data_IF_541172528147
#
_entry.id   IF_541172528147
#
_cell.length_a   1.000
_cell.length_b   1.000
_cell.length_c   1.000
_cell.angle_alpha   90.00
_cell.angle_beta   90.00
_cell.angle_gamma   90.00
#
_symmetry.space_group_name_H-M   'P 1'
#
loop_
_entity.id
_entity.type
_entity.pdbx_description
1 polymer ?
#
# COMPACT_ATOMS: atom_id res chain seq x y z
N UNK A 1 7.62 -0.80 -35.12
CA UNK A 1 6.00 -0.68 -34.51
C UNK A 1 5.70 -1.89 -35.30
N UNK A 2 5.54 -2.89 -34.03
CA UNK A 2 4.57 -4.26 -34.45
C UNK A 2 3.37 -3.68 -34.72
N UNK A 3 2.51 -4.89 -35.65
CA UNK A 3 0.87 -4.32 -35.67
C UNK A 3 -0.09 -4.46 -34.20
N UNK A 4 0.42 -4.59 -33.38
CA UNK A 4 -0.07 -5.78 -32.49
C UNK A 4 0.12 -4.73 -31.05
N UNK A 5 1.39 -3.39 -31.27
CA UNK A 5 1.46 -2.06 -30.66
C UNK A 5 0.31 -1.28 -31.11
N UNK A 6 0.31 -1.24 -32.31
CA UNK A 6 -1.01 -0.17 -32.82
C UNK A 6 -2.47 -0.34 -32.36
N UNK A 7 -2.87 -1.34 -32.13
CA UNK A 7 -4.12 -2.14 -31.69
C UNK A 7 -4.22 -1.89 -29.93
N UNK A 8 -3.34 -2.08 -29.78
CA UNK A 8 -2.89 -2.01 -27.94
C UNK A 8 -3.21 -0.04 -27.44
N UNK A 9 -2.28 0.11 -28.08
CA UNK A 9 -2.75 1.74 -28.51
C UNK A 9 -3.92 2.45 -29.16
N UNK A 10 -4.75 2.14 -30.05
CA UNK A 10 -5.65 2.09 -30.37
C UNK A 10 -6.58 1.78 -28.91
N UNK A 11 -6.66 0.49 -28.36
CA UNK A 11 -7.58 0.33 -27.04
C UNK A 11 -7.14 1.03 -25.99
N UNK A 12 -6.15 1.37 -25.47
CA UNK A 12 -5.81 2.38 -24.26
C UNK A 12 -6.59 3.69 -25.10
N UNK A 13 -6.60 4.49 -26.08
CA UNK A 13 -6.69 5.46 -26.52
C UNK A 13 -8.46 5.40 -26.42
N UNK A 14 -9.10 4.73 -26.71
CA UNK A 14 -10.00 4.56 -26.36
C UNK A 14 -10.66 4.23 -24.83
N UNK A 15 -10.39 4.23 -24.11
CA UNK A 15 -10.55 3.55 -22.82
C UNK A 15 -9.86 5.28 -22.16
N UNK A 16 -9.10 6.01 -23.22
CA UNK A 16 -8.96 7.10 -21.85
C UNK A 16 -9.44 8.39 -22.15
N UNK A 17 -10.35 9.00 -20.77
CA UNK A 17 -11.11 10.11 -20.80
C UNK A 17 -10.73 11.61 -21.24
N UNK A 18 -11.37 11.75 -22.17
CA UNK A 18 -10.96 13.14 -23.07
C UNK A 18 -11.23 14.17 -22.20
N UNK A 19 -10.29 15.31 -22.50
CA UNK A 19 -10.41 16.66 -21.65
C UNK A 19 -11.57 17.04 -21.72
N UNK A 20 -12.75 17.06 -22.56
CA UNK A 20 -14.02 17.76 -22.65
C UNK A 20 -15.13 17.01 -21.14
N UNK A 21 -14.24 15.91 -21.37
CA UNK A 21 -15.31 14.63 -20.41
C UNK A 21 -14.85 14.99 -18.95
N UNK A 22 -13.51 15.41 -18.62
CA UNK A 22 -13.10 15.29 -17.23
C UNK A 22 -13.59 17.37 -17.17
N UNK A 23 -13.35 18.47 -18.33
CA UNK A 23 -13.89 19.51 -17.69
C UNK A 23 -15.30 19.39 -17.55
N UNK A 24 -16.13 18.58 -18.24
CA UNK A 24 -17.86 18.34 -17.83
C UNK A 24 -18.15 18.02 -16.41
N UNK A 25 -17.14 16.84 -16.02
CA UNK A 25 -17.11 15.72 -14.98
C UNK A 25 -16.25 16.94 -13.34
N UNK A 26 -15.87 18.26 -14.11
CA UNK A 26 -15.46 18.84 -13.26
C UNK A 26 -16.11 20.38 -12.77
N UNK A 27 -17.34 20.14 -14.22
CA UNK A 27 -18.24 21.52 -13.59
C UNK A 27 -17.53 23.40 -14.28
N UNK A 28 -15.61 22.86 -15.58
CA UNK A 28 -15.01 23.64 -15.49
C UNK A 28 -15.54 24.01 -17.02
N UNK A 29 -14.95 25.33 -17.06
CA UNK A 29 -14.54 25.82 -18.56
C UNK A 29 -12.92 25.84 -18.87
N UNK A 30 -12.32 25.52 -19.74
CA UNK A 30 -11.02 25.30 -20.24
C UNK A 30 -10.31 26.56 -19.70
N UNK A 31 -10.43 27.51 -19.74
CA UNK A 31 -10.20 28.72 -18.85
C UNK A 31 -10.11 29.23 -17.44
N UNK A 32 -11.42 28.30 -16.90
CA UNK A 32 -11.09 28.21 -15.56
C UNK A 32 -10.07 26.84 -14.84
N UNK A 33 -10.23 26.19 -15.46
CA UNK A 33 -9.44 24.78 -15.34
C UNK A 33 -8.03 25.40 -15.41
N UNK A 34 -7.58 26.00 -16.46
CA UNK A 34 -6.30 26.96 -16.72
C UNK A 34 -6.10 27.41 -15.16
N UNK A 35 -6.54 28.37 -15.19
CA UNK A 35 -6.62 29.49 -13.98
C UNK A 35 -6.32 28.88 -12.55
N UNK A 36 -7.17 28.03 -12.41
CA UNK A 36 -7.08 27.16 -10.94
C UNK A 36 -6.06 25.99 -11.05
N UNK A 37 -5.49 25.85 -12.09
CA UNK A 37 -4.21 25.01 -12.41
C UNK A 37 -2.86 25.91 -11.81
N UNK A 38 -3.03 26.80 -13.10
CA UNK A 38 -2.00 27.93 -12.39
C UNK A 38 -1.72 28.61 -11.04
N UNK A 39 -3.24 28.39 -10.05
CA UNK A 39 -2.93 28.60 -9.22
C UNK A 39 -2.27 27.93 -8.06
N UNK A 40 -2.90 26.45 -7.87
CA UNK A 40 -2.51 25.10 -7.68
C UNK A 40 -1.38 25.39 -7.82
N UNK A 41 -0.47 25.36 -8.95
CA UNK A 41 1.28 25.09 -8.79
C UNK A 41 1.80 26.21 -8.25
N UNK A 42 1.14 27.50 -8.07
CA UNK A 42 2.08 28.46 -7.89
C UNK A 42 1.96 28.07 -6.22
N UNK A 43 0.94 27.63 -6.07
CA UNK A 43 0.95 27.59 -4.21
C UNK A 43 1.98 26.17 -3.44
N UNK A 44 1.80 25.28 -4.55
CA UNK A 44 2.25 24.24 -4.35
C UNK A 44 4.30 24.70 -4.80
N UNK A 45 4.47 25.42 -5.33
CA UNK A 45 5.83 26.36 -5.02
C UNK A 45 6.26 27.82 -4.19
N UNK A 46 5.39 28.28 -3.87
CA UNK A 46 5.52 28.88 -2.19
C UNK A 46 5.47 27.90 -1.53
N UNK A 47 5.08 26.86 -1.00
CA UNK A 47 5.08 25.87 -0.08
C UNK A 47 6.17 25.29 0.27
N UNK A 48 6.92 24.41 -1.29
CA UNK A 48 8.38 24.65 -1.57
C UNK A 48 9.47 25.18 -1.44
N UNK A 49 8.63 26.77 -1.56
CA UNK A 49 10.04 27.41 -1.36
C UNK A 49 10.13 27.95 -0.34
N UNK A 50 9.00 27.51 0.99
CA UNK A 50 8.48 28.40 2.45
C UNK A 50 9.43 27.01 3.13
N UNK A 51 9.57 25.77 2.90
CA UNK A 51 10.30 24.54 3.73
C UNK A 51 11.22 24.36 2.76
N UNK A 52 11.53 24.96 1.46
CA UNK A 52 13.13 24.64 1.09
C UNK A 52 12.86 22.97 0.60
N UNK A 53 12.07 23.03 -0.01
CA UNK A 53 11.56 21.19 -0.94
C UNK A 53 12.04 21.16 -2.10
N UNK A 54 13.10 20.16 -2.56
CA UNK A 54 13.39 19.87 -3.75
C UNK A 54 12.57 19.62 -4.72
N UNK A 55 12.10 20.58 -5.43
CA UNK A 55 11.17 20.22 -6.41
C UNK A 55 11.87 19.88 -8.24
N UNK A 56 12.85 20.05 -8.07
CA UNK A 56 14.07 19.05 -9.33
C UNK A 56 14.62 18.13 -9.06
N UNK A 57 13.55 17.59 -7.64
CA UNK A 57 14.21 16.10 -7.39
C UNK A 57 13.12 15.46 -6.20
N UNK A 58 12.85 14.42 -6.99
CA UNK A 58 11.58 13.95 -6.57
C UNK A 58 12.34 12.39 -5.81
N UNK A 59 13.19 11.90 -5.71
CA UNK A 59 14.05 11.41 -4.80
C UNK A 59 14.17 11.59 -3.42
N UNK A 60 14.80 13.52 -4.09
CA UNK A 60 15.24 14.04 -2.21
C UNK A 60 13.76 14.78 -1.57
N UNK A 61 12.74 14.88 -2.43
CA UNK A 61 11.98 15.24 -1.63
C UNK A 61 10.73 14.51 -0.79
N UNK A 62 10.65 13.60 -0.88
CA UNK A 62 10.07 12.98 0.32
C UNK A 62 10.91 12.48 1.25
N UNK A 63 12.20 12.66 1.18
CA UNK A 63 13.51 12.28 2.35
C UNK A 63 13.10 13.65 3.63
N UNK A 64 13.44 14.75 2.65
CA UNK A 64 12.94 16.06 3.08
C UNK A 64 12.21 16.27 3.29
N UNK A 65 10.82 16.03 3.12
CA UNK A 65 9.58 16.02 3.74
C UNK A 65 9.16 15.55 4.87
N UNK A 66 9.85 14.22 5.37
CA UNK A 66 9.54 13.25 6.48
C UNK A 66 9.89 14.07 7.58
N UNK A 67 11.08 14.78 7.30
CA UNK A 67 12.21 15.45 8.55
C UNK A 67 11.62 16.35 8.90
N UNK A 68 10.92 17.40 7.87
CA UNK A 68 10.23 18.48 8.77
C UNK A 68 8.77 18.21 8.63
N UNK A 69 7.86 17.11 8.26
CA UNK A 69 6.48 17.18 8.52
C UNK A 69 5.56 17.31 9.77
N UNK A 70 6.60 17.29 10.74
CA UNK A 70 6.01 18.07 12.82
C UNK A 70 5.83 19.87 12.52
N UNK A 71 6.38 20.33 11.68
CA UNK A 71 6.38 21.82 11.41
C UNK A 71 5.02 21.80 10.32
N UNK A 72 5.20 21.66 9.41
CA UNK A 72 3.90 21.39 8.73
C UNK A 72 2.30 21.74 8.75
N UNK A 73 1.52 22.55 9.07
CA UNK A 73 0.19 22.21 8.96
C UNK A 73 -0.66 20.52 8.05
N UNK A 74 -1.38 20.10 8.64
CA UNK A 74 -1.53 18.64 8.14
C UNK A 74 -2.47 19.01 7.08
N UNK A 75 -2.90 20.10 6.37
CA UNK A 75 -3.59 20.60 4.98
C UNK A 75 -2.07 20.64 4.46
N UNK A 76 -1.34 21.13 4.39
CA UNK A 76 0.32 21.34 3.95
C UNK A 76 0.41 20.44 3.38
N UNK A 77 1.04 19.31 4.58
CA UNK A 77 1.30 18.03 4.48
C UNK A 77 0.41 16.89 3.75
N UNK A 78 -0.90 17.38 3.90
CA UNK A 78 -1.08 16.32 2.37
C UNK A 78 -1.26 16.50 1.19
N UNK A 79 -1.53 17.96 0.87
CA UNK A 79 -1.14 18.71 -0.42
C UNK A 79 -0.02 18.31 -0.96
N UNK A 80 1.04 18.13 -0.10
CA UNK A 80 2.45 18.07 -0.64
C UNK A 80 2.69 15.81 -1.07
N UNK A 81 2.30 15.52 0.00
CA UNK A 81 2.50 14.08 0.06
C UNK A 81 1.31 13.80 -1.13
N UNK A 82 0.41 14.24 -1.40
CA UNK A 82 -0.70 13.93 -2.86
C UNK A 82 -0.08 14.22 -4.24
N UNK A 83 1.25 15.61 -3.66
CA UNK A 83 1.37 16.07 -5.00
C UNK A 83 2.49 15.00 -5.44
N UNK A 84 3.53 14.31 -4.50
CA UNK A 84 4.21 13.74 -4.73
C UNK A 84 3.46 11.77 -5.36
N UNK A 85 2.83 11.79 -4.61
CA UNK A 85 2.25 10.39 -4.93
C UNK A 85 1.15 10.15 -5.77
N UNK A 86 0.90 10.92 -6.41
CA UNK A 86 -0.10 11.01 -7.88
C UNK A 86 0.78 12.04 -8.95
N UNK A 87 1.90 12.68 -8.66
CA UNK A 87 2.43 13.36 -9.81
C UNK A 87 2.03 12.60 -11.01
N UNK A 88 2.02 13.36 -12.66
CA UNK A 88 1.80 12.47 -13.57
C UNK A 88 2.65 13.67 -14.58
N UNK A 89 3.69 14.18 -13.75
CA UNK A 89 4.46 15.28 -14.65
C UNK A 89 4.11 16.47 -14.48
N UNK A 90 3.43 16.92 -13.58
CA UNK A 90 2.77 18.15 -13.75
C UNK A 90 3.64 18.83 -12.67
N UNK A 91 4.02 18.45 -11.28
CA UNK A 91 4.45 19.16 -10.18
C UNK A 91 6.41 18.54 -10.56
N UNK A 92 6.91 17.52 -11.06
CA UNK A 92 8.76 17.35 -10.84
C UNK A 92 8.57 17.13 -12.57
N UNK A 93 8.29 17.17 -13.36
CA UNK A 93 8.97 17.11 -14.79
C UNK A 93 9.80 18.36 -15.30
N UNK A 94 10.86 17.68 -15.01
CA UNK A 94 12.16 18.76 -15.55
C UNK A 94 11.76 19.22 -17.50
N UNK A 95 11.24 18.03 -18.23
CA UNK A 95 11.69 18.86 -19.48
C UNK A 95 9.88 18.96 -20.11
N UNK A 96 9.57 19.87 -19.63
CA UNK A 96 7.69 20.40 -19.77
C UNK A 96 8.10 21.24 -20.87
N UNK A 97 8.98 21.32 -21.77
CA UNK A 97 8.87 21.91 -23.26
C UNK A 97 7.99 21.69 -24.24
N UNK A 98 7.47 20.61 -24.11
CA UNK A 98 6.67 19.44 -25.00
C UNK A 98 4.94 19.56 -24.92
N UNK A 99 5.19 19.91 -23.44
CA UNK A 99 3.28 20.00 -23.14
C UNK A 99 2.29 21.11 -23.43
N UNK A 100 1.20 20.51 -23.73
CA UNK A 100 0.56 21.33 -24.57
C UNK A 100 -0.35 22.21 -23.11
N UNK A 101 -1.21 22.79 -23.38
CA UNK A 101 -2.03 23.58 -22.02
C UNK A 101 -3.13 22.26 -22.03
N UNK A 102 -3.32 21.85 -22.93
CA UNK A 102 -4.22 20.57 -22.92
C UNK A 102 -4.08 19.07 -21.70
N UNK A 103 -3.24 18.90 -22.05
CA UNK A 103 -2.20 17.33 -21.31
C UNK A 103 -1.70 18.21 -20.00
N UNK A 104 -1.54 19.56 -19.92
CA UNK A 104 -1.32 20.12 -18.35
C UNK A 104 -2.59 20.15 -17.46
N UNK A 105 -3.57 20.60 -18.02
CA UNK A 105 -5.06 21.01 -17.76
C UNK A 105 -5.50 19.41 -17.57
N UNK A 106 -5.09 18.73 -18.54
CA UNK A 106 -5.60 16.73 -17.87
C UNK A 106 -5.17 16.17 -16.78
N UNK A 107 -3.62 16.62 -16.46
CA UNK A 107 -3.36 16.21 -15.02
C UNK A 107 -3.74 16.82 -14.29
N UNK A 108 -3.80 17.89 -14.38
CA UNK A 108 -4.37 18.72 -13.18
C UNK A 108 -5.53 18.26 -12.67
N UNK A 109 -6.51 17.90 -13.65
CA UNK A 109 -7.71 17.81 -13.11
C UNK A 109 -7.73 16.21 -12.41
N UNK A 110 -6.90 15.18 -13.01
CA UNK A 110 -6.91 13.83 -12.99
C UNK A 110 -5.94 14.09 -11.18
N UNK A 111 -5.49 14.47 -11.14
CA UNK A 111 -4.69 14.70 -9.90
C UNK A 111 -5.77 15.40 -8.69
N UNK A 112 -6.46 16.57 -9.24
CA UNK A 112 -7.66 17.25 -7.61
C UNK A 112 -8.66 15.61 -7.60
N UNK A 113 -8.78 14.70 -8.46
CA UNK A 113 -9.67 13.88 -8.25
C UNK A 113 -8.74 12.97 -7.69
N UNK A 114 -7.84 12.58 -7.75
CA UNK A 114 -7.22 11.80 -6.60
C UNK A 114 -6.71 11.89 -5.38
N UNK A 115 -6.33 13.64 -5.32
CA UNK A 115 -6.79 14.29 -3.76
C UNK A 115 -7.26 13.84 -3.33
N UNK A 116 -8.79 14.28 -3.91
CA UNK A 116 -9.90 13.93 -3.30
C UNK A 116 -10.14 12.90 -2.24
N UNK A 117 -9.75 11.67 -3.46
CA UNK A 117 -10.04 10.02 -3.39
C UNK A 117 -9.17 9.99 -2.15
N UNK A 118 -7.81 10.42 -2.37
CA UNK A 118 -6.79 10.04 -1.17
C UNK A 118 -7.74 10.97 0.43
N UNK A 119 -8.11 12.13 -0.11
CA UNK A 119 -8.70 12.84 1.53
C UNK A 119 -9.66 11.93 2.08
N UNK A 120 -10.71 11.76 0.97
CA UNK A 120 -11.84 10.67 1.75
C UNK A 120 -11.50 9.57 2.27
N UNK A 121 -10.67 8.80 1.60
CA UNK A 121 -9.85 7.84 2.42
C UNK A 121 -9.52 7.77 3.87
N UNK A 122 -8.07 8.90 3.70
CA UNK A 122 -7.53 9.00 4.77
C UNK A 122 -8.13 9.87 6.01
N UNK A 123 -9.22 10.13 6.06
CA UNK A 123 -10.02 10.77 6.64
C UNK A 123 -11.10 9.86 7.26
N UNK A 124 -11.66 8.86 6.48
CA UNK A 124 -12.03 7.34 6.78
C UNK A 124 -10.86 6.42 8.04
N UNK A 125 -9.51 6.24 7.51
CA UNK A 125 -8.70 5.49 8.18
C UNK A 125 -8.53 6.07 9.32
N UNK A 126 -8.49 7.72 9.28
CA UNK A 126 -8.22 7.92 10.76
C UNK A 126 -9.63 7.75 11.91
N UNK A 127 -10.57 7.71 11.27
CA UNK A 127 -11.96 7.32 11.99
C UNK A 127 -11.97 6.30 13.10
N UNK A 128 -11.16 5.16 11.62
CA UNK A 128 -11.73 3.74 11.94
C UNK A 128 -10.31 3.60 13.09
N UNK A 129 -9.57 4.01 12.77
CA UNK A 129 -7.89 4.07 13.97
C UNK A 129 -8.51 4.23 15.31
N UNK A 130 -9.20 5.75 15.14
CA UNK A 130 -9.71 6.37 16.78
C UNK A 130 -10.55 4.98 17.19
N UNK A 131 -11.51 4.87 16.27
CA UNK A 131 -12.42 3.35 16.47
C UNK A 131 -11.57 2.46 17.39
N UNK A 132 -11.27 2.21 16.59
CA UNK A 132 -10.29 0.38 16.83
C UNK A 132 -9.19 0.96 17.76
N UNK A 133 -9.03 2.07 18.48
CA UNK A 133 -8.01 2.45 19.15
C UNK A 133 -8.83 2.58 20.88
N UNK A 134 -10.23 3.14 21.10
CA UNK A 134 -11.15 3.21 22.06
C UNK A 134 -11.62 1.61 21.92
N UNK A 135 -11.84 0.84 21.29
CA UNK A 135 -12.35 -0.92 21.44
C UNK A 135 -11.21 -1.62 21.86
N UNK A 136 -9.98 -1.34 21.70
CA UNK A 136 -8.60 -2.23 22.17
C UNK A 136 -8.47 -1.89 23.34
N UNK A 137 -9.28 -0.69 24.02
CA UNK A 137 -9.27 -0.24 25.73
C UNK A 137 -10.39 -0.66 26.64
N UNK A 138 -11.40 -1.31 25.84
CA UNK A 138 -12.58 -1.28 26.78
C UNK A 138 -13.04 -3.11 26.63
N UNK A 139 -11.74 -3.52 28.10
CA UNK A 139 -11.92 -4.83 28.52
C UNK A 139 -13.22 -5.62 28.94
N UNK A 140 -14.13 -4.31 28.67
CA UNK A 140 -15.69 -4.59 29.65
C UNK A 140 -16.38 -5.24 28.90
N UNK A 141 -16.37 -5.07 27.36
CA UNK A 141 -16.94 -5.84 26.08
C UNK A 141 -17.24 -7.07 26.39
N UNK A 142 -16.32 -7.98 27.20
CA UNK A 142 -17.04 -9.26 27.56
C UNK A 142 -17.13 -10.09 28.75
N UNK A 143 -17.43 -8.92 29.62
CA UNK A 143 -17.97 -9.36 31.03
C UNK A 143 -19.41 -8.65 30.94
N UNK A 144 -20.15 -8.95 30.05
CA UNK A 144 -22.04 -8.54 30.36
C UNK A 144 -22.70 -9.66 30.41
N UNK A 145 -23.90 -9.40 31.24
CA UNK A 145 -24.24 -10.94 31.37
C UNK A 145 -25.20 -10.77 30.28
N UNK A 146 -24.98 -12.42 29.76
CA UNK A 146 -25.85 -12.67 28.52
C UNK A 146 -27.39 -12.76 29.06
N UNK A 147 -28.28 -11.68 28.37
CA UNK A 147 -29.96 -12.15 28.10
C UNK A 147 -30.61 -12.71 27.10
N UNK A 148 -29.60 -12.30 25.85
CA UNK A 148 -30.04 -13.05 24.57
C UNK A 148 -29.30 -14.03 24.24
N UNK A 149 -29.88 -14.94 23.50
CA UNK A 149 -29.15 -16.14 22.86
C UNK A 149 -28.52 -15.36 21.52
N UNK A 150 -27.78 -15.66 20.63
CA UNK A 150 -27.43 -15.48 19.35
C UNK A 150 -28.46 -16.10 18.35
N UNK A 151 -29.03 -15.98 17.66
CA UNK A 151 -29.80 -16.14 16.58
C UNK A 151 -29.17 -17.61 16.25
N UNK A 152 -30.38 -18.23 15.76
CA UNK A 152 -29.52 -19.94 15.59
C UNK A 152 -29.15 -19.94 14.02
N UNK A 153 -29.86 -18.34 12.98
CA UNK A 153 -28.97 -18.22 11.78
C UNK A 153 -27.36 -18.24 11.34
N UNK A 154 -27.48 -17.21 12.78
CA UNK A 154 -25.64 -16.69 13.21
C UNK A 154 -24.78 -17.94 13.77
N UNK A 155 -25.55 -18.34 14.28
CA UNK A 155 -24.53 -19.75 14.87
C UNK A 155 -24.41 -20.55 13.70
N UNK A 156 -25.88 -21.21 13.36
CA UNK A 156 -25.25 -22.25 12.08
C UNK A 156 -24.39 -22.25 10.90
N UNK A 157 -24.51 -20.44 10.48
CA UNK A 157 -23.58 -20.01 9.49
C UNK A 157 -22.47 -19.95 10.16
N UNK A 158 -21.76 -19.51 11.15
CA UNK A 158 -20.72 -19.29 11.45
C UNK A 158 -20.12 -20.41 11.85
N UNK A 159 -20.70 -21.84 11.93
CA UNK A 159 -20.44 -23.35 12.01
C UNK A 159 -20.03 -24.21 10.96
N UNK A 160 -21.15 -23.48 10.14
CA UNK A 160 -21.23 -23.76 8.51
C UNK A 160 -19.96 -23.46 7.53
N UNK A 161 -19.43 -22.08 7.76
CA UNK A 161 -18.51 -21.12 7.57
C UNK A 161 -17.31 -21.82 8.14
N UNK A 162 -17.04 -22.48 9.97
CA UNK A 162 -15.62 -22.74 10.20
C UNK A 162 -15.78 -24.03 9.96
N UNK A 163 -16.68 -24.75 9.29
CA UNK A 163 -15.90 -26.28 8.72
C UNK A 163 -15.89 -26.08 7.70
N UNK A 164 -16.14 -25.35 6.46
CA UNK A 164 -15.54 -24.93 5.19
C UNK A 164 -14.03 -24.94 5.36
N UNK A 165 -13.65 -23.88 6.42
CA UNK A 165 -12.46 -23.44 6.01
C UNK A 165 -11.52 -24.40 6.64
N UNK A 166 -12.12 -24.56 7.96
CA UNK A 166 -10.90 -25.29 8.89
C UNK A 166 -11.25 -27.03 8.96
N UNK A 167 -10.67 -28.00 8.78
CA UNK A 167 -10.51 -29.38 9.45
C UNK A 167 -11.09 -29.56 10.49
N UNK A 168 -12.31 -30.08 11.04
CA UNK A 168 -12.71 -30.89 11.97
C UNK A 168 -12.03 -32.10 12.42
N UNK A 169 -11.61 -32.24 13.52
CA UNK A 169 -10.79 -33.71 13.55
C UNK A 169 -11.43 -34.98 14.23
N UNK A 170 -12.75 -34.34 14.70
CA UNK A 170 -13.15 -35.55 15.62
C UNK A 170 -14.82 -35.39 15.76
N UNK A 171 -15.61 -35.89 15.94
CA UNK A 171 -17.27 -36.02 16.30
C UNK A 171 -17.89 -34.76 17.57
N UNK A 172 -16.76 -35.24 18.82
CA UNK A 172 -17.22 -34.17 19.93
C UNK A 172 -16.20 -32.97 20.20
N UNK A 173 -15.78 -32.68 18.78
CA UNK A 173 -15.05 -31.85 18.94
C UNK A 173 -16.59 -30.90 18.07
N UNK A 174 -16.98 -31.45 17.19
CA UNK A 174 -18.02 -30.35 17.17
C UNK A 174 -19.22 -29.87 17.92
N UNK A 175 -19.94 -30.49 18.90
CA UNK A 175 -20.69 -30.12 20.20
C UNK A 175 -19.89 -28.60 20.50
N UNK A 176 -18.86 -28.98 20.80
CA UNK A 176 -17.37 -27.97 21.88
C UNK A 176 -17.55 -26.65 21.13
N UNK A 177 -17.57 -26.91 19.51
CA UNK A 177 -17.43 -25.81 18.38
C UNK A 177 -19.09 -25.65 18.65
N UNK A 178 -19.79 -26.21 18.30
CA UNK A 178 -20.93 -25.32 18.29
C UNK A 178 -21.46 -24.32 19.50
N UNK A 179 -21.04 -24.98 20.48
CA UNK A 179 -21.23 -24.01 21.76
C UNK A 179 -19.97 -23.17 22.37
N UNK A 180 -19.24 -22.87 21.94
CA UNK A 180 -18.33 -22.00 21.47
C UNK A 180 -18.71 -20.86 20.50
N UNK A 181 -19.05 -21.03 19.20
CA UNK A 181 -19.89 -20.44 18.15
C UNK A 181 -21.17 -19.65 19.29
N UNK A 182 -22.12 -20.16 20.05
CA UNK A 182 -22.83 -19.98 20.35
C UNK A 182 -22.81 -19.09 21.58
N UNK A 183 -21.65 -18.81 22.07
CA UNK A 183 -21.32 -18.11 23.04
C UNK A 183 -20.95 -16.86 22.71
N UNK A 184 -20.11 -16.45 21.63
CA UNK A 184 -19.98 -15.73 20.95
C UNK A 184 -20.99 -14.88 19.97
N UNK A 185 -21.58 -15.26 19.14
CA UNK A 185 -22.63 -15.00 18.89
C UNK A 185 -23.66 -14.60 19.67
N UNK A 186 -23.94 -14.83 21.05
CA UNK A 186 -24.55 -14.69 22.51
C UNK A 186 -23.94 -13.40 22.89
N UNK A 187 -22.76 -13.37 22.90
CA UNK A 187 -21.86 -11.74 23.26
C UNK A 187 -22.24 -10.49 22.27
N UNK A 188 -22.23 -11.04 21.27
CA UNK A 188 -22.55 -10.01 19.91
C UNK A 188 -24.15 -9.87 20.38
N UNK A 189 -25.06 -10.48 20.46
CA UNK A 189 -26.25 -9.79 20.73
C UNK A 189 -26.72 -9.21 21.49
N UNK A 190 -25.40 -9.14 23.22
CA UNK A 190 -25.74 -8.32 23.86
C UNK A 190 -25.14 -7.20 24.44
N UNK A 191 -24.31 -6.82 23.12
CA UNK A 191 -23.02 -6.11 23.02
C UNK A 191 -22.96 -5.13 21.55
N UNK A 192 -23.46 -4.20 21.40
CA UNK A 192 -23.78 -3.33 20.11
C UNK A 192 -22.39 -3.21 19.27
N UNK A 193 -21.50 -2.71 20.34
CA UNK A 193 -19.98 -2.67 19.46
C UNK A 193 -19.25 -3.84 19.46
N UNK A 194 -19.30 -4.69 19.74
CA UNK A 194 -18.99 -6.00 19.21
C UNK A 194 -19.90 -6.68 18.17
N UNK A 195 -21.52 -6.44 18.10
CA UNK A 195 -22.10 -6.30 16.71
C UNK A 195 -21.40 -5.61 15.48
N UNK A 196 -20.76 -4.56 15.70
CA UNK A 196 -20.48 -3.41 15.06
C UNK A 196 -19.36 -4.02 14.40
N UNK A 197 -18.85 -4.81 15.25
CA UNK A 197 -17.39 -5.64 14.04
C UNK A 197 -17.32 -6.76 14.41
N UNK A 198 -18.48 -7.52 14.39
CA UNK A 198 -19.18 -8.97 14.21
C UNK A 198 -18.10 -9.66 13.40
N UNK A 199 -18.04 -9.40 12.57
CA UNK A 199 -17.13 -10.28 11.38
C UNK A 199 -15.62 -10.55 11.84
N UNK A 200 -15.22 -8.97 12.17
CA UNK A 200 -13.54 -9.16 12.60
C UNK A 200 -13.51 -9.82 14.45
N UNK A 201 -14.51 -9.34 14.92
CA UNK A 201 -14.67 -10.25 16.51
C UNK A 201 -14.50 -11.67 15.98
N UNK A 202 -15.16 -12.36 15.58
CA UNK A 202 -15.35 -14.02 15.24
C UNK A 202 -14.31 -14.12 14.60
N UNK A 203 -13.95 -13.62 13.73
CA UNK A 203 -12.36 -13.87 12.94
C UNK A 203 -11.08 -14.10 13.99
N UNK A 204 -11.00 -13.20 14.72
CA UNK A 204 -10.10 -13.24 15.92
C UNK A 204 -10.46 -13.84 17.01
N UNK A 205 -11.18 -14.54 17.39
CA UNK A 205 -11.43 -15.35 18.62
C UNK A 205 -11.08 -16.81 17.76
N UNK A 206 -11.71 -16.52 16.66
CA UNK A 206 -11.30 -17.78 16.02
C UNK A 206 -9.99 -18.46 15.33
N UNK A 207 -9.24 -17.38 14.95
CA UNK A 207 -8.29 -17.91 13.93
C UNK A 207 -6.77 -17.67 14.86
N UNK A 208 -6.75 -16.94 16.12
CA UNK A 208 -6.11 -16.60 17.20
C UNK A 208 -5.72 -17.85 18.23
N UNK A 209 -7.28 -18.62 18.55
CA UNK A 209 -7.14 -19.36 19.39
C UNK A 209 -7.60 -20.93 19.05
N UNK A 210 -8.13 -21.25 17.87
CA UNK A 210 -8.37 -22.34 16.75
C UNK A 210 -8.15 -23.84 17.65
N UNK A 211 -6.98 -24.14 18.18
CA UNK A 211 -7.19 -24.92 18.89
C UNK A 211 -7.26 -24.93 19.89
N UNK A 212 -7.69 -24.29 20.54
CA UNK A 212 -8.17 -23.95 21.84
C UNK A 212 -9.42 -23.68 21.85
N UNK A 213 -10.16 -23.58 20.89
CA UNK A 213 -11.45 -23.16 20.73
C UNK A 213 -12.32 -24.19 20.43
N UNK A 214 -11.51 -25.16 19.48
CA UNK A 214 -11.71 -26.50 19.25
C UNK A 214 -12.24 -27.81 20.08
N UNK A 215 -11.15 -27.57 21.24
CA UNK A 215 -11.35 -28.75 22.53
C UNK A 215 -11.78 -27.74 23.81
N UNK A 216 -11.71 -27.36 24.08
CA UNK A 216 -12.25 -25.79 25.52
C UNK A 216 -13.43 -25.70 25.33
N UNK A 217 -13.90 -26.54 26.23
CA UNK A 217 -15.19 -26.64 26.87
C UNK A 217 -15.62 -24.83 27.98
N UNK A 218 -16.76 -24.05 27.61
CA UNK A 218 -16.76 -22.78 28.28
C UNK A 218 -15.03 -22.11 27.59
N UNK A 219 -15.01 -21.95 26.76
CA UNK A 219 -14.37 -21.03 25.72
C UNK A 219 -14.07 -19.56 26.27
N UNK A 220 -12.61 -19.36 26.87
CA UNK A 220 -12.36 -17.96 27.42
C UNK A 220 -11.39 -17.29 26.81
N UNK A 221 -11.34 -16.43 26.22
CA UNK A 221 -10.44 -15.56 25.67
C UNK A 221 -9.77 -13.95 26.29
N UNK A 222 -8.60 -13.59 26.14
CA UNK A 222 -8.55 -12.51 26.86
C UNK A 222 -8.27 -11.07 25.48
N UNK A 223 -9.01 -10.35 26.21
CA UNK A 223 -9.31 -9.42 25.28
C UNK A 223 -7.84 -8.44 24.54
N UNK A 224 -7.25 -8.11 25.28
CA UNK A 224 -5.55 -7.43 25.06
C UNK A 224 -4.98 -8.10 24.13
N UNK A 225 -4.86 -9.75 24.04
CA UNK A 225 -4.03 -11.02 22.89
C UNK A 225 -5.33 -10.93 21.93
N UNK A 226 -6.19 -10.57 21.74
CA UNK A 226 -7.33 -10.53 20.83
C UNK A 226 -6.67 -9.85 19.56
N UNK A 227 -6.10 -8.46 20.07
CA UNK A 227 -6.22 -7.63 19.12
C UNK A 227 -5.11 -6.95 18.84
N UNK A 228 -3.45 -8.13 19.20
CA UNK A 228 -2.32 -8.34 18.74
C UNK A 228 -1.77 -8.24 17.28
N UNK A 229 -1.56 -7.95 16.87
CA UNK A 229 -0.61 -7.86 15.63
C UNK A 229 -0.17 -9.45 15.26
N UNK A 230 -0.56 -10.09 14.33
CA UNK A 230 -0.35 -11.38 13.66
C UNK A 230 0.14 -11.44 12.58
N UNK A 231 1.30 -11.86 12.33
CA UNK A 231 2.22 -11.62 11.10
C UNK A 231 2.48 -13.10 10.85
N UNK A 232 1.69 -13.58 9.44
CA UNK A 232 1.75 -14.68 9.06
C UNK A 232 3.64 -15.07 7.85
N UNK A 233 3.27 -15.98 7.67
CA UNK A 233 4.80 -16.04 6.58
C UNK A 233 4.29 -16.14 5.54
N UNK A 234 4.09 -15.08 4.98
CA UNK A 234 3.18 -15.03 3.32
C UNK A 234 4.37 -14.58 2.15
N UNK A 235 5.36 -14.68 2.61
CA UNK A 235 6.65 -15.21 1.39
C UNK A 235 6.80 -16.42 1.29
N UNK A 236 6.75 -17.38 2.17
CA UNK A 236 7.22 -18.34 2.29
C UNK A 236 6.47 -19.96 1.56
N UNK A 237 6.33 -19.79 0.17
CA UNK A 237 5.38 -20.82 -0.06
C UNK A 237 6.00 -22.16 -0.09
N UNK A 238 5.25 -22.84 0.67
CA UNK A 238 5.31 -24.54 0.75
C UNK A 238 4.24 -25.01 0.31
N UNK A 239 3.40 -24.09 -0.40
CA UNK A 239 1.69 -25.06 -0.95
C UNK A 239 1.03 -25.25 0.36
N UNK A 240 1.22 -25.54 1.52
CA UNK A 240 0.66 -25.48 3.14
C UNK A 240 0.11 -24.21 3.01
N UNK A 241 1.78 -23.29 3.13
CA UNK A 241 1.16 -22.12 4.01
C UNK A 241 0.39 -21.20 3.18
N UNK A 242 0.50 -21.35 1.64
CA UNK A 242 -0.92 -20.71 0.52
C UNK A 242 -2.21 -21.26 1.27
N UNK A 243 -2.47 -22.54 1.14
CA UNK A 243 -3.67 -22.97 1.40
C UNK A 243 -4.37 -22.11 2.60
N UNK A 244 -3.81 -22.54 3.75
CA UNK A 244 -3.68 -21.74 4.77
C UNK A 244 -4.75 -20.68 5.09
N UNK A 245 -3.92 -19.09 4.06
CA UNK A 245 -3.83 -18.49 4.46
C UNK A 245 -4.96 -18.09 3.32
N UNK A 246 -4.84 -18.53 2.30
CA UNK A 246 -6.38 -18.52 1.62
C UNK A 246 -7.38 -19.20 2.78
N UNK A 247 -7.93 -19.70 3.25
CA UNK A 247 -8.77 -20.44 3.60
C UNK A 247 -9.32 -18.91 5.11
N UNK A 248 -7.91 -18.78 5.28
CA UNK A 248 -8.04 -17.22 6.39
C UNK A 248 -8.67 -15.99 5.87
N UNK A 249 -8.28 -15.65 4.53
CA UNK A 249 -8.85 -14.86 3.96
C UNK A 249 -10.06 -15.19 3.71
N UNK A 250 -10.29 -16.09 3.22
CA UNK A 250 -11.99 -16.13 2.46
C UNK A 250 -12.36 -16.80 3.68
N UNK A 251 -12.38 -17.42 4.74
CA UNK A 251 -13.04 -17.42 6.13
C UNK A 251 -13.35 -15.85 6.85
N UNK A 252 -12.93 -14.58 6.26
CA UNK A 252 -12.94 -13.40 6.67
C UNK A 252 -14.27 -12.90 5.84
N UNK A 253 -13.95 -12.93 4.99
CA UNK A 253 -15.03 -12.15 3.68
C UNK A 253 -15.99 -13.08 3.76
N UNK A 254 -16.39 -14.28 4.03
CA UNK A 254 -17.67 -15.05 4.27
C UNK A 254 -18.29 -14.42 5.60
N UNK A 255 -17.51 -14.68 6.64
CA UNK A 255 -18.34 -13.12 7.87
C UNK A 255 -18.42 -12.08 7.15
N UNK A 256 -17.68 -11.49 6.59
CA UNK A 256 -18.38 -10.00 6.34
C UNK A 256 -19.49 -10.26 5.23
N UNK A 257 -19.57 -11.27 4.02
CA UNK A 257 -20.28 -11.05 3.33
C UNK A 257 -22.28 -11.51 3.92
N UNK A 258 -22.32 -12.81 4.96
CA UNK A 258 -23.30 -12.82 5.50
C UNK A 258 -23.34 -11.17 6.43
N UNK A 259 -22.62 -10.82 7.52
CA UNK A 259 -22.87 -9.55 8.44
C UNK A 259 -23.06 -8.74 7.77
N UNK A 260 -22.97 -8.10 6.64
CA UNK A 260 -22.95 -7.09 5.78
C UNK A 260 -24.78 -6.86 5.81
N UNK A 261 -25.32 -8.12 5.55
CA UNK A 261 -27.42 -7.88 5.55
C UNK A 261 -27.85 -7.20 6.61
N UNK A 262 -27.14 -6.95 7.74
CA UNK A 262 -27.31 -6.13 8.99
C UNK A 262 -26.66 -4.86 9.43
N UNK A 263 -27.80 -3.62 8.72
CA UNK A 263 -27.43 -2.48 9.06
C UNK A 263 -26.32 -2.05 10.23
N UNK A 264 -26.57 -2.59 10.95
CA UNK A 264 -25.74 -2.55 12.59
C UNK A 264 -24.01 -2.61 12.34
N UNK A 265 -24.14 -3.48 11.99
CA UNK A 265 -22.46 -3.74 11.18
C UNK A 265 -21.89 -2.81 9.98
N UNK A 266 -20.93 -2.75 10.77
CA UNK A 266 -19.38 -1.59 9.89
C UNK A 266 -18.41 -2.71 9.46
N UNK A 267 -18.99 -3.22 8.07
CA UNK A 267 -17.62 -3.96 7.22
C UNK A 267 -16.76 -3.58 6.91
N UNK A 268 -17.06 -1.88 6.37
CA UNK A 268 -15.74 -1.08 6.39
C UNK A 268 -14.59 -1.23 7.49
N UNK A 269 -15.00 -0.83 8.46
CA UNK A 269 -14.29 -1.06 9.83
C UNK A 269 -13.84 -2.09 10.38
N UNK A 270 -14.27 -3.19 9.93
CA UNK A 270 -13.92 -4.67 9.81
C UNK A 270 -12.71 -5.27 8.72
N UNK A 271 -12.75 -4.48 7.93
CA UNK A 271 -12.02 -4.76 6.79
C UNK A 271 -10.50 -3.52 7.14
N UNK A 272 -10.71 -2.78 7.41
CA UNK A 272 -9.56 -1.72 8.64
C UNK A 272 -9.22 -2.47 9.58
N UNK A 273 -9.98 -3.09 10.65
CA UNK A 273 -9.48 -4.17 11.77
C UNK A 273 -8.48 -5.10 11.51
N UNK A 274 -8.88 -5.73 10.24
CA UNK A 274 -7.99 -6.72 9.46
C UNK A 274 -6.89 -5.96 9.01
N UNK A 275 -6.96 -5.10 7.84
CA UNK A 275 -5.93 -5.12 7.65
C UNK A 275 -4.30 -4.27 8.98
N UNK A 276 -4.90 -4.03 9.90
CA UNK A 276 -4.72 -3.10 11.51
C UNK A 276 -4.32 -4.63 12.17
N UNK A 277 -4.56 -5.68 12.18
CA UNK A 277 -4.06 -7.23 13.06
C UNK A 277 -3.48 -8.17 12.09
N UNK A 278 -3.42 -7.95 11.05
CA UNK A 278 -2.52 -9.32 10.26
C UNK A 278 -2.37 -8.73 8.92
N UNK A 279 -0.85 -9.14 8.43
CA UNK A 279 -0.39 -9.26 7.22
C UNK A 279 -1.05 -9.74 5.60
N UNK A 280 -2.25 -10.47 6.15
CA UNK A 280 -3.00 -11.37 5.37
C UNK A 280 -3.19 -10.36 3.97
N UNK A 281 -3.98 -8.70 4.23
CA UNK A 281 -4.08 -7.72 3.36
C UNK A 281 -3.01 -8.10 2.23
N UNK A 282 -2.05 -8.05 2.46
CA UNK A 282 -0.44 -8.11 1.59
C UNK A 282 -0.24 -8.79 0.74
N UNK A 283 -0.59 -10.00 1.29
CA UNK A 283 -0.64 -11.59 1.08
C UNK A 283 -1.99 -11.36 0.21
N UNK A 284 -2.83 -10.63 0.12
CA UNK A 284 -4.08 -11.10 -1.14
C UNK A 284 -3.65 -9.91 -1.87
N UNK A 285 -3.41 -8.74 -2.01
CA UNK A 285 -3.07 -7.54 -2.66
C UNK A 285 -1.59 -8.20 -3.94
N UNK A 286 -1.03 -8.81 -3.11
CA UNK A 286 0.09 -9.72 -3.92
C UNK A 286 0.15 -10.88 -5.09
N UNK A 287 -1.29 -11.41 -4.51
CA UNK A 287 -1.66 -13.48 -5.43
C UNK A 287 -2.80 -13.18 -5.62
N UNK A 288 -3.88 -12.31 -5.44
CA UNK A 288 -4.72 -12.35 -6.38
C UNK A 288 -5.13 -11.04 -7.28
N UNK A 289 -5.74 -11.52 -8.91
CA UNK A 289 -5.88 -10.74 -9.67
C UNK A 289 -7.15 -9.81 -8.58
N UNK A 290 -7.05 -8.39 -9.17
CA UNK A 290 -7.77 -7.60 -8.75
C UNK A 290 -9.06 -7.52 -8.94
N UNK A 291 -10.23 -8.60 -8.22
CA UNK A 291 -11.63 -9.04 -8.60
C UNK A 291 -12.12 -7.38 -7.87
N UNK A 292 -13.01 -6.52 -8.62
CA UNK A 292 -13.80 -5.36 -8.19
C UNK A 292 -14.85 -5.32 -7.32
N UNK A 293 -15.37 -7.19 -6.96
CA UNK A 293 -16.31 -7.44 -6.38
C UNK A 293 -16.27 -7.69 -5.00
N UNK A 294 -15.12 -8.08 -4.56
CA UNK A 294 -14.87 -8.37 -3.00
C UNK A 294 -13.60 -7.37 -2.52
N UNK A 295 -13.35 -6.37 -2.00
CA UNK A 295 -11.86 -5.49 -1.89
C UNK A 295 -12.01 -5.46 -0.51
N UNK A 296 -10.53 -6.10 0.09
CA UNK A 296 -10.70 -5.77 1.63
C UNK A 296 -10.01 -4.30 1.74
N UNK A 297 -9.17 -3.79 3.23
CA UNK A 297 -8.52 -2.35 2.79
C UNK A 297 -7.38 -2.72 2.19
N UNK A 298 -6.61 -1.67 1.62
CA UNK A 298 -6.07 -1.47 0.64
C UNK A 298 -4.80 -1.03 2.01
N UNK A 299 -3.66 -2.21 2.51
CA UNK A 299 -2.78 -1.10 3.35
C UNK A 299 -2.19 -0.18 2.65
N UNK A 300 -1.69 0.93 3.14
CA UNK A 300 -0.95 2.16 2.73
C UNK A 300 0.13 1.77 1.96
N UNK A 301 1.04 1.00 2.30
CA UNK A 301 2.19 -0.03 1.74
C UNK A 301 1.99 -0.25 0.40
N UNK A 302 0.57 -1.49 0.18
CA UNK A 302 0.07 -1.27 -0.95
C UNK A 302 -0.16 -0.21 -2.09
N UNK A 303 -1.39 0.70 -1.49
CA UNK A 303 -1.77 2.12 -1.67
C UNK A 303 -0.25 2.90 -2.48
N UNK A 304 0.81 2.78 -2.07
CA UNK A 304 2.05 3.76 -2.19
C UNK A 304 2.66 2.83 -3.26
N UNK A 305 2.72 1.51 -3.48
CA UNK A 305 2.87 1.20 -4.47
C UNK A 305 2.32 1.01 -5.96
N UNK A 306 1.11 0.46 -5.61
CA UNK A 306 0.08 0.54 -7.07
C UNK A 306 -0.04 1.94 -7.18
N UNK A 307 0.70 3.37 -6.49
CA UNK A 307 0.64 4.73 -7.44
C UNK A 307 1.76 4.70 -8.23
N UNK A 308 2.65 3.70 -8.12
CA UNK A 308 3.78 3.83 -9.45
C UNK A 308 4.86 4.67 -9.13
N UNK A 309 5.57 4.81 -8.28
CA UNK A 309 6.61 6.18 -7.59
C UNK A 309 7.29 5.93 -8.69
N UNK A 310 7.56 6.50 -9.80
CA UNK A 310 8.95 6.35 -10.03
C UNK A 310 9.96 7.59 -10.06
N UNK A 311 11.01 7.93 -9.52
CA UNK A 311 11.58 8.70 -9.19
C UNK A 311 12.24 9.76 -10.09
N UNK A 312 12.86 8.54 -11.06
CA UNK A 312 13.63 9.03 -12.34
C UNK A 312 13.05 9.42 -13.78
N UNK A 313 11.42 9.50 -13.75
CA UNK A 313 10.92 9.44 -14.83
C UNK A 313 11.42 10.69 -15.99
N UNK A 314 11.05 10.60 -17.19
CA UNK A 314 11.84 11.15 -18.00
C UNK A 314 13.23 11.07 -18.10
N UNK A 315 14.20 10.76 -16.79
CA UNK A 315 15.79 10.19 -17.07
C UNK A 315 16.33 10.00 -18.99
N UNK A 316 17.38 10.03 -19.51
CA UNK A 316 17.68 9.31 -20.15
C UNK A 316 18.33 8.06 -19.30
N UNK A 317 17.61 6.60 -19.88
CA UNK A 317 18.00 5.74 -18.99
C UNK A 317 19.37 5.04 -19.67
N UNK A 318 20.32 4.92 -18.84
CA UNK A 318 21.92 4.48 -19.16
C UNK A 318 21.74 2.81 -19.14
N UNK A 319 20.02 2.33 -18.97
CA UNK A 319 20.29 1.11 -18.44
C UNK A 319 19.58 0.18 -19.17
N UNK A 320 19.98 -1.18 -19.52
CA UNK A 320 19.63 -1.86 -20.04
C UNK A 320 18.54 -1.93 -19.55
N UNK A 321 17.56 -2.68 -20.79
CA UNK A 321 15.85 -3.36 -21.57
C UNK A 321 15.35 -4.33 -19.83
N UNK A 322 14.48 -4.05 -19.34
CA UNK A 322 13.95 -4.63 -18.21
C UNK A 322 14.26 -6.59 -18.40
N UNK A 323 14.65 -6.38 -20.22
CA UNK A 323 14.39 -7.57 -20.61
C UNK A 323 16.01 -8.31 -20.60
N UNK A 324 17.06 -7.48 -20.88
CA UNK A 324 18.66 -7.42 -20.93
C UNK A 324 18.82 -7.55 -19.11
N UNK A 325 18.23 -6.64 -17.66
CA UNK A 325 18.18 -7.28 -16.97
C UNK A 325 18.29 -8.20 -16.24
N UNK A 326 16.41 -8.88 -17.08
CA UNK A 326 15.94 -10.17 -16.98
C UNK A 326 17.13 -11.28 -17.12
N UNK A 327 17.47 -11.00 -18.48
CA UNK A 327 18.22 -11.56 -19.09
C UNK A 327 19.80 -11.87 -18.41
N UNK A 328 20.46 -10.67 -17.60
CA UNK A 328 21.43 -10.71 -16.69
C UNK A 328 21.67 -11.67 -15.62
N UNK A 329 19.91 -11.70 -15.12
CA UNK A 329 19.91 -12.71 -13.98
C UNK A 329 19.20 -13.86 -13.99
N UNK A 330 18.31 -14.83 -15.48
CA UNK A 330 17.84 -15.31 -16.04
C UNK A 330 19.24 -16.65 -16.07
N UNK A 331 19.90 -16.52 -16.78
CA UNK A 331 20.54 -17.11 -17.35
C UNK A 331 21.48 -18.05 -15.63
N UNK A 332 21.23 -19.17 -15.54
CA UNK A 332 21.40 -19.99 -14.50
C UNK A 332 22.89 -20.25 -14.31
N UNK A 333 23.91 -19.21 -14.13
CA UNK A 333 25.12 -19.19 -14.18
C UNK A 333 25.10 -18.61 -12.30
N UNK A 334 25.94 -19.17 -11.13
CA UNK A 334 26.09 -18.83 -10.05
C UNK A 334 26.47 -17.42 -9.50
N UNK A 335 27.25 -17.14 -10.41
CA UNK A 335 28.16 -15.94 -10.61
C UNK A 335 26.93 -14.35 -10.26
N UNK A 336 25.79 -14.42 -11.58
CA UNK A 336 25.27 -13.35 -11.50
C UNK A 336 24.19 -13.22 -10.51
N UNK A 337 23.56 -13.81 -9.89
CA UNK A 337 23.12 -14.08 -8.45
C UNK A 337 24.29 -13.65 -7.26
N UNK A 338 25.69 -14.10 -7.21
CA UNK A 338 27.15 -13.62 -6.24
C UNK A 338 27.02 -12.15 -6.43
N UNK A 339 27.27 -11.69 -8.03
CA UNK A 339 27.54 -10.39 -8.26
C UNK A 339 26.35 -9.10 -8.03
N UNK A 340 25.05 -9.53 -7.94
CA UNK A 340 24.01 -9.02 -7.29
C UNK A 340 23.98 -9.06 -5.52
N UNK A 341 24.40 -10.02 -4.84
CA UNK A 341 24.33 -10.50 -3.47
C UNK A 341 25.85 -9.21 -2.82
N UNK A 342 26.54 -9.31 -3.60
CA UNK A 342 27.59 -8.30 -4.07
C UNK A 342 27.73 -6.99 -4.23
N UNK A 343 26.92 -6.78 -5.06
CA UNK A 343 26.45 -5.40 -5.21
C UNK A 343 25.78 -4.71 -4.02
N UNK A 344 24.41 -5.66 -3.82
CA UNK A 344 23.47 -5.46 -2.46
C UNK A 344 23.97 -5.19 -1.19
N UNK A 345 24.88 -5.95 -0.71
CA UNK A 345 25.54 -5.59 0.65
C UNK A 345 26.65 -4.92 0.52
N UNK A 346 27.35 -4.39 -0.71
CA UNK A 346 27.97 -3.04 -0.86
C UNK A 346 26.88 -1.85 -0.79
N UNK A 347 25.97 -1.77 -1.16
CA UNK A 347 25.17 -0.64 -1.38
C UNK A 347 24.56 -0.40 0.16
N UNK A 348 24.38 -1.58 0.63
CA UNK A 348 23.64 -1.46 2.50
C UNK A 348 25.14 -1.11 3.75
N UNK A 349 26.47 -1.69 2.67
CA UNK A 349 27.41 -1.02 3.81
C UNK A 349 28.01 -0.13 3.92
N UNK A 350 27.41 1.09 1.86
CA UNK A 350 27.70 2.42 2.09
C UNK A 350 26.52 2.94 1.38
N UNK A 351 25.66 3.43 2.58
CA UNK A 351 24.26 4.27 2.38
C UNK A 351 24.94 5.92 1.80
N UNK A 352 25.80 6.42 2.05
CA UNK A 352 26.77 7.49 2.03
C UNK A 352 26.69 7.49 0.42
N UNK A 353 26.65 6.56 -0.74
CA UNK A 353 26.75 6.17 -1.75
C UNK A 353 25.27 6.61 -2.56
N UNK A 354 24.39 6.38 -1.84
CA UNK A 354 23.12 6.38 -2.55
C UNK A 354 22.50 7.65 -2.08
N UNK A 355 22.84 8.28 -0.68
CA UNK A 355 22.81 10.13 -0.54
C UNK A 355 23.76 10.42 -1.40
N UNK A 356 24.76 10.39 -2.28
CA UNK A 356 25.35 11.47 -3.57
C UNK A 356 24.75 11.22 -4.42
N UNK A 357 24.30 9.48 -4.81
CA UNK A 357 23.40 9.38 -5.78
C UNK A 357 22.47 10.71 -6.50
N UNK A 358 21.45 10.19 -4.88
CA UNK A 358 20.48 11.36 -4.47
C UNK A 358 20.60 12.87 -5.13
N UNK A 359 21.69 13.29 -4.32
CA UNK A 359 22.13 14.55 -4.48
C UNK A 359 22.40 14.94 -5.76
N UNK A 360 22.86 14.45 -6.30
CA UNK A 360 23.40 14.64 -7.96
C UNK A 360 21.71 14.84 -8.77
N UNK A 361 21.90 16.01 -9.22
CA UNK A 361 20.60 16.65 -10.05
C UNK A 361 20.19 15.62 -10.87
N UNK A 362 19.20 15.16 -11.70
CA UNK A 362 18.81 14.42 -12.62
C UNK A 362 19.59 14.70 -14.00
N UNK A 363 20.03 16.10 -14.16
CA UNK A 363 19.99 16.02 -15.47
C UNK A 363 22.03 16.35 -15.81
N UNK A 364 22.80 15.67 -14.44
CA UNK A 364 23.97 15.91 -14.45
C UNK A 364 24.86 14.56 -14.44
N UNK A 365 24.18 13.69 -15.51
CA UNK A 365 24.42 12.13 -15.57
C UNK A 365 26.10 11.71 -15.60
N UNK A 366 26.90 12.75 -16.48
CA UNK A 366 28.49 12.77 -15.68
C UNK A 366 29.06 12.06 -14.26
N UNK A 367 28.46 12.90 -13.63
CA UNK A 367 28.57 12.48 -12.14
C UNK A 367 27.94 11.55 -11.47
N UNK A 368 26.60 11.14 -12.13
CA UNK A 368 26.26 9.79 -11.94
C UNK A 368 27.09 8.39 -12.23
N UNK A 369 27.19 8.34 -13.47
CA UNK A 369 28.69 8.29 -14.25
C UNK A 369 29.69 7.57 -13.53
N UNK A 370 30.22 8.74 -13.12
CA UNK A 370 31.45 8.75 -12.35
C UNK A 370 31.37 8.13 -10.79
N UNK A 371 30.14 8.14 -9.79
CA UNK A 371 29.84 7.86 -8.93
C UNK A 371 29.96 5.88 -9.07
N UNK A 372 28.90 5.71 -10.50
CA UNK A 372 28.84 4.56 -10.41
C UNK A 372 30.47 3.51 -10.90
N UNK A 373 31.16 4.18 -11.82
CA UNK A 373 32.47 3.80 -11.92
C UNK A 373 32.94 3.50 -10.74
N UNK A 374 33.26 4.33 -9.82
CA UNK A 374 33.19 4.65 -8.10
C UNK A 374 33.52 3.00 -7.35
N UNK A 375 31.71 3.12 -7.73
CA UNK A 375 31.05 1.71 -7.06
C UNK A 375 31.87 -0.02 -7.51
N UNK A 376 31.58 0.80 -8.80
CA UNK A 376 32.33 -0.33 -9.77
C UNK A 376 34.04 -0.96 -9.71
N UNK A 377 34.82 -0.17 -9.10
CA UNK A 377 36.17 -0.54 -8.69
C UNK A 377 36.21 -0.81 -7.31
N UNK A 378 35.12 -0.30 -6.64
CA UNK A 378 35.42 -0.28 -5.06
C UNK A 378 35.02 -2.25 -4.58
N UNK A 379 34.06 -2.60 -5.58
CA UNK A 379 33.46 -3.65 -5.32
C UNK A 379 34.49 -4.93 -5.86
N UNK A 380 36.17 -4.66 -6.46
CA UNK A 380 36.69 -5.36 -6.60
C UNK A 380 36.29 -6.82 -7.17
N UNK A 381 35.45 -6.59 -7.49
CA UNK A 381 34.84 -7.92 -8.67
C UNK A 381 36.24 -8.49 -9.10
N UNK A 382 36.04 -10.33 -8.71
CA UNK A 382 36.77 -10.73 -9.17
C UNK A 382 37.20 -10.93 -10.75
N UNK A 383 38.11 -10.46 -11.55
CA UNK A 383 38.59 -9.80 -13.07
C UNK A 383 38.26 -11.47 -14.08
N UNK A 384 38.47 -12.95 -13.13
CA UNK A 384 37.63 -13.61 -13.63
C UNK A 384 36.21 -14.42 -14.02
N UNK A 385 35.67 -12.95 -13.20
CA UNK A 385 33.78 -13.61 -13.48
C UNK A 385 33.55 -12.66 -14.32
N UNK A 386 33.79 -11.42 -14.66
CA UNK A 386 33.44 -10.48 -15.90
C UNK A 386 34.21 -10.28 -17.36
N UNK A 387 33.68 -10.87 -18.12
CA UNK A 387 33.80 -10.93 -19.36
C UNK A 387 34.38 -9.28 -19.73
N UNK A 388 35.34 -8.19 -20.20
CA UNK A 388 35.03 -6.73 -20.34
C UNK A 388 34.45 -6.60 -21.68
N UNK A 389 33.22 -7.52 -21.89
CA UNK A 389 32.61 -7.52 -23.24
C UNK A 389 31.23 -7.23 -22.13
N UNK A 390 31.11 -6.98 -21.23
CA UNK A 390 29.82 -7.04 -19.98
C UNK A 390 29.87 -5.70 -19.21
N UNK A 391 30.98 -5.49 -19.12
CA UNK A 391 31.28 -3.73 -18.04
C UNK A 391 29.66 -2.70 -18.76
N UNK A 392 29.87 -2.47 -19.79
CA UNK A 392 28.31 -1.30 -19.91
C UNK A 392 27.13 -1.90 -19.36
N UNK A 393 26.83 -3.31 -19.06
CA UNK A 393 25.44 -4.37 -18.68
C UNK A 393 26.22 -4.24 -17.30
N UNK A 394 26.97 -4.23 -16.68
CA UNK A 394 27.14 -4.25 -15.54
C UNK A 394 27.36 -2.79 -14.78
N UNK A 395 27.65 -2.06 -15.54
CA UNK A 395 27.42 0.03 -15.35
C UNK A 395 25.80 -0.12 -15.14
N UNK A 396 25.02 -0.82 -15.84
CA UNK A 396 23.59 -0.83 -15.86
C UNK A 396 23.00 -1.58 -14.79
N UNK A 397 23.16 -2.63 -14.54
CA UNK A 397 22.71 -3.41 -13.53
C UNK A 397 23.42 -2.55 -12.12
N UNK A 398 24.23 -1.92 -12.00
CA UNK A 398 24.31 -1.20 -10.41
C UNK A 398 23.77 0.17 -10.64
N UNK A 399 23.72 0.47 -11.69
CA UNK A 399 22.27 1.96 -11.49
C UNK A 399 21.22 1.73 -11.51
N UNK A 400 20.60 0.42 -11.78
CA UNK A 400 18.98 0.04 -11.85
C UNK A 400 19.37 -0.45 -10.24
N UNK A 401 19.80 -1.06 -9.67
CA UNK A 401 19.82 -1.51 -8.21
C UNK A 401 19.79 -0.39 -6.94
N UNK A 402 20.74 0.30 -7.45
CA UNK A 402 20.77 1.86 -6.44
C UNK A 402 19.33 2.59 -7.15
N UNK A 403 18.55 2.07 -8.25
CA UNK A 403 17.18 3.31 -8.38
C UNK A 403 16.57 2.42 -7.59
N UNK A 404 16.71 1.11 -7.30
CA UNK A 404 15.47 0.37 -7.31
C UNK A 404 15.75 0.58 -5.59
N UNK A 405 16.83 0.73 -4.78
CA UNK A 405 16.86 1.09 -3.27
C UNK A 405 16.25 2.53 -3.30
N UNK A 406 16.88 3.64 -4.21
CA UNK A 406 16.26 4.77 -3.75
C UNK A 406 15.10 4.84 -4.04
N UNK A 407 13.80 3.90 -4.75
CA UNK A 407 13.09 4.09 -4.91
C UNK A 407 11.91 3.11 -3.56
N UNK A 408 12.45 2.04 -2.90
CA UNK A 408 12.16 2.01 -1.67
C UNK A 408 12.55 2.81 -0.58
N UNK A 409 13.62 3.21 -0.78
CA UNK A 409 13.85 4.30 0.94
C UNK A 409 12.22 5.54 0.69
N UNK A 410 12.18 6.13 -0.76
CA UNK A 410 10.83 6.60 -0.84
C UNK A 410 9.97 6.00 -0.48
N UNK A 411 9.53 5.22 -0.62
CA UNK A 411 8.10 4.64 -0.28
C UNK A 411 8.30 4.44 1.29
N UNK A 412 9.29 4.04 2.15
CA UNK A 412 9.47 4.12 3.18
C UNK A 412 9.15 5.38 3.79
N UNK A 413 9.41 6.54 3.42
CA UNK A 413 9.16 8.12 4.07
C UNK A 413 8.02 8.65 3.28
N UNK A 414 6.97 8.07 2.49
CA UNK A 414 5.65 8.33 2.18
C UNK A 414 4.95 7.42 3.47
N UNK A 415 5.10 6.26 3.33
CA UNK A 415 4.83 5.65 4.74
C UNK A 415 4.43 6.05 5.88
N UNK A 416 5.62 6.51 6.24
CA UNK A 416 6.05 7.33 7.61
C UNK A 416 5.08 8.66 7.23
N UNK A 417 4.85 9.53 6.02
CA UNK A 417 4.33 10.83 6.14
C UNK A 417 2.42 10.12 6.29
N UNK A 418 2.24 9.11 5.28
CA UNK A 418 0.90 8.97 5.42
C UNK A 418 0.47 8.31 6.88
N UNK A 419 1.40 7.60 7.63
CA UNK A 419 1.12 7.49 9.03
C UNK A 419 0.58 8.68 9.46
N UNK A 420 1.75 9.73 9.58
CA UNK A 420 1.36 11.24 10.34
C UNK A 420 0.21 11.45 10.07
N UNK A 421 -0.74 11.69 8.76
CA UNK A 421 -1.36 12.18 8.41
C UNK A 421 -2.86 11.43 8.70
N UNK A 422 -2.81 10.02 8.80
CA UNK A 422 -4.03 9.46 9.00
C UNK A 422 -3.86 9.70 10.71
N UNK A 423 -3.18 10.04 11.45
CA UNK A 423 -2.70 10.78 12.73
C UNK A 423 -3.00 11.95 13.34
N UNK A 424 -3.28 12.65 11.89
CA UNK A 424 -3.67 14.02 12.27
C UNK A 424 -5.10 14.44 11.97
N UNK A 425 -5.70 13.66 10.83
CA UNK A 425 -6.40 13.98 9.70
C UNK A 425 -7.86 13.93 11.16
N UNK A 426 -8.02 13.81 12.31
CA UNK A 426 -8.57 13.19 12.82
C UNK A 426 -9.56 15.11 13.50
N UNK A 427 -8.85 16.12 13.12
CA UNK A 427 -9.12 17.48 13.82
C UNK A 427 -9.55 18.44 12.82
N UNK A 428 -9.31 18.04 11.64
CA UNK A 428 -9.29 19.07 10.18
C UNK A 428 -10.66 18.70 9.64
N UNK A 429 -10.80 20.17 9.56
CA UNK A 429 -12.07 20.22 8.23
C UNK A 429 -11.72 21.08 7.05
N UNK A 430 -10.98 20.11 6.65
CA UNK A 430 -10.55 20.66 5.30
C UNK A 430 -11.55 21.01 3.90
N UNK A 431 -11.53 22.18 3.63
CA UNK A 431 -11.99 22.45 2.65
C UNK A 431 -11.04 22.41 1.20
N UNK A 432 -11.38 20.96 0.66
CA UNK A 432 -11.06 20.62 -0.59
C UNK A 432 -11.74 21.28 -1.44
N UNK A 433 -11.50 22.47 -1.84
CA UNK A 433 -12.42 23.13 -2.75
C UNK A 433 -12.58 21.93 -4.38
N UNK A 434 -13.46 21.59 -4.78
CA UNK A 434 -13.94 20.80 -5.49
C UNK A 434 -14.05 21.64 -7.19
#
# INVERSE_FOLDING_TARGET
MDFDEYDLLNQLIDTTETLEVKLQQANLTFIQAKKNMTHFIAQLKDLCATYSLPLNNKSKFPQKLSQIMQNLSPQDLFLLYTAILYDKGLIFDIERTNRTSEQDIGCYLTLKKDLKKCFDEFSRKATYKSTFSKLKNQCSLTNIPLQKSGTEADIYFVFQTFTKYFAIARNNDSEIIMDNIALICSLMANNEELLHIAPIFIYQVISKHKARFCKTENFHFEWDKLWSYKSYQIAADNGKNFNNIIDLVNFFLDLCHYFSQNSAVDVELSHYIFSESTNLCEWYYSNYEYDEKVTLSVPLTIRITQSNIDCFENMPSYGCTDEEFTDFFSYKKSYTKQVKQTINQYLAAHPAMIEQYIDITPTNLDKKQHLVYKILDDLALPAKYIPTTDLPLLYSVITTLIEIEINQQTEKALFIIGNQLIDTLLDINIQIEA
#
